data_IF_118043588491
#
_entry.id   IF_118043588491
#
_cell.length_a   1.000
_cell.length_b   1.000
_cell.length_c   1.000
_cell.angle_alpha   90.00
_cell.angle_beta   90.00
_cell.angle_gamma   90.00
#
_symmetry.space_group_name_H-M   'P 1'
#
loop_
_entity.id
_entity.type
_entity.pdbx_description
1 polymer ?
#
# COMPACT_ATOMS: atom_id res chain seq x y z
N UNK A 1 10.87 1.05 8.37
CA UNK A 1 11.58 -0.27 9.33
C UNK A 1 12.24 -1.13 8.89
N UNK A 2 11.46 -1.57 7.79
CA UNK A 2 11.15 -3.21 6.93
C UNK A 2 12.31 -2.85 5.80
N UNK A 3 12.03 -1.25 5.21
CA UNK A 3 13.14 -0.58 4.07
C UNK A 3 14.87 -0.93 4.42
N UNK A 4 14.78 -0.36 5.75
CA UNK A 4 16.57 -0.28 6.49
C UNK A 4 16.56 -1.76 6.72
N UNK A 5 15.73 -2.82 7.40
CA UNK A 5 16.01 -4.15 7.12
C UNK A 5 16.49 -4.75 6.14
N UNK A 6 15.90 -4.37 4.71
CA UNK A 6 16.35 -5.21 3.98
C UNK A 6 17.94 -4.20 3.03
N UNK A 7 18.02 -2.76 2.83
CA UNK A 7 19.01 -2.35 2.85
C UNK A 7 20.36 -2.54 3.71
N UNK A 8 19.98 -2.80 4.42
CA UNK A 8 21.04 -3.51 5.43
C UNK A 8 21.38 -4.93 5.91
N UNK A 9 20.89 -5.74 5.32
CA UNK A 9 20.91 -7.15 5.18
C UNK A 9 22.51 -7.75 5.91
N UNK A 10 23.00 -7.47 5.37
CA UNK A 10 24.86 -7.87 5.60
C UNK A 10 24.95 -7.10 6.56
N UNK A 11 25.31 -6.28 7.06
CA UNK A 11 25.75 -5.43 8.93
C UNK A 11 24.80 -5.88 9.72
N UNK A 12 23.35 -6.25 9.42
CA UNK A 12 22.60 -7.06 10.12
C UNK A 12 23.10 -7.99 10.74
N UNK A 13 22.80 -8.43 9.53
CA UNK A 13 23.53 -10.03 9.80
C UNK A 13 24.40 -10.76 10.67
N UNK A 14 25.40 -9.59 9.96
CA UNK A 14 26.78 -9.60 11.32
C UNK A 14 26.54 -9.45 12.36
N UNK A 15 26.03 -8.01 12.47
CA UNK A 15 25.55 -7.43 14.20
C UNK A 15 25.02 -8.16 15.36
N UNK A 16 23.87 -9.21 14.08
CA UNK A 16 23.24 -10.50 15.33
C UNK A 16 24.20 -12.18 15.46
N UNK A 17 24.92 -12.19 14.28
CA UNK A 17 25.88 -13.03 15.05
C UNK A 17 27.22 -12.76 15.94
N UNK A 18 27.26 -11.73 16.00
CA UNK A 18 28.70 -11.12 16.86
C UNK A 18 28.24 -10.98 18.45
N UNK A 19 26.47 -10.96 18.25
CA UNK A 19 25.84 -11.19 19.76
C UNK A 19 25.51 -12.63 19.63
N UNK A 20 25.71 -13.59 19.59
CA UNK A 20 25.43 -14.90 19.37
C UNK A 20 24.16 -15.21 19.38
N UNK A 21 23.64 -14.29 18.44
CA UNK A 21 21.95 -14.87 18.41
C UNK A 21 21.57 -15.42 16.88
N UNK A 22 22.31 -16.56 16.50
CA UNK A 22 22.07 -17.01 15.24
C UNK A 22 20.71 -17.17 14.95
N UNK A 23 19.60 -17.95 15.82
CA UNK A 23 18.93 -18.41 15.54
C UNK A 23 17.49 -17.23 15.49
N UNK A 24 18.09 -15.75 15.45
CA UNK A 24 17.28 -14.17 15.06
C UNK A 24 17.74 -13.80 13.59
N UNK A 25 18.54 -14.51 12.87
CA UNK A 25 18.84 -14.05 11.85
C UNK A 25 17.74 -14.90 10.32
N UNK A 26 17.47 -13.35 10.12
CA UNK A 26 16.23 -13.89 9.05
C UNK A 26 16.88 -14.68 7.89
N UNK A 27 15.67 -16.16 7.61
CA UNK A 27 15.90 -16.52 6.27
C UNK A 27 15.51 -16.03 5.00
N UNK A 28 16.12 -16.48 3.62
CA UNK A 28 16.38 -15.70 2.65
C UNK A 28 15.03 -15.62 2.24
N UNK A 29 13.81 -17.00 2.47
CA UNK A 29 12.23 -16.66 2.20
C UNK A 29 11.54 -15.41 2.98
N UNK A 30 12.29 -14.99 3.96
CA UNK A 30 11.71 -14.40 5.35
C UNK A 30 12.11 -12.53 4.69
N UNK A 31 13.23 -12.70 4.00
CA UNK A 31 14.10 -11.14 3.33
C UNK A 31 12.75 -11.07 1.65
N UNK A 32 12.84 -12.16 1.39
CA UNK A 32 12.20 -12.36 0.23
C UNK A 32 10.61 -11.81 0.45
N UNK A 33 9.86 -12.26 1.66
CA UNK A 33 8.54 -11.78 1.91
C UNK A 33 8.87 -9.94 2.19
N UNK A 34 9.89 -9.69 3.15
CA UNK A 34 10.32 -8.43 3.30
C UNK A 34 10.28 -7.98 2.15
N UNK A 35 10.66 -7.74 0.74
CA UNK A 35 10.92 -7.69 -0.38
C UNK A 35 9.56 -6.91 -1.04
N UNK A 36 8.79 -8.03 -1.20
CA UNK A 36 7.48 -8.59 -1.38
C UNK A 36 6.40 -6.95 -0.49
N UNK A 37 6.69 -7.50 0.65
CA UNK A 37 6.15 -6.21 1.20
C UNK A 37 6.76 -4.71 0.78
N UNK A 38 7.76 -4.36 0.91
CA UNK A 38 8.14 -3.49 0.29
C UNK A 38 7.76 -2.65 -0.88
N UNK A 39 7.66 -3.24 -1.65
CA UNK A 39 7.25 -4.21 -3.68
C UNK A 39 5.68 -2.95 -3.49
N UNK A 40 4.73 -3.91 -2.82
CA UNK A 40 3.12 -3.59 -1.93
C UNK A 40 2.95 -2.46 -1.43
N UNK A 41 3.86 -2.21 -0.93
CA UNK A 41 3.65 -0.86 -0.15
C UNK A 41 4.29 0.38 -0.92
N UNK A 42 5.03 0.76 -1.46
CA UNK A 42 5.29 1.77 -2.15
C UNK A 42 4.55 2.40 -2.69
N UNK A 43 3.67 1.95 -3.44
CA UNK A 43 2.70 3.46 -4.05
C UNK A 43 2.69 3.62 -2.94
N UNK A 44 2.05 3.28 -1.69
CA UNK A 44 1.01 4.08 -1.05
C UNK A 44 2.39 5.47 0.20
N UNK A 45 3.75 4.80 -0.18
CA UNK A 45 4.19 5.83 0.26
C UNK A 45 4.47 7.34 -0.63
N UNK A 46 4.16 6.75 -1.91
CA UNK A 46 4.09 8.16 -3.04
C UNK A 46 2.84 8.61 -2.56
N UNK A 47 2.00 7.57 -2.84
CA UNK A 47 0.97 8.68 -2.29
C UNK A 47 0.64 9.47 -1.02
N UNK A 48 0.95 8.93 -0.50
CA UNK A 48 0.93 9.69 0.94
C UNK A 48 1.90 10.89 1.35
N UNK A 49 3.22 10.44 0.54
CA UNK A 49 3.66 12.07 0.36
C UNK A 49 3.35 12.87 -0.40
N UNK A 50 2.92 12.48 -1.38
CA UNK A 50 1.51 13.35 -2.40
C UNK A 50 0.72 14.42 -2.09
N UNK A 51 -0.10 13.48 -1.09
CA UNK A 51 -1.00 13.96 -0.02
C UNK A 51 -0.43 14.71 1.11
N UNK A 52 0.25 14.85 1.44
CA UNK A 52 0.67 15.55 2.76
C UNK A 52 1.51 16.71 2.22
N UNK A 53 2.46 16.66 1.04
CA UNK A 53 2.49 18.22 0.34
C UNK A 53 1.70 18.94 0.17
N UNK A 54 0.31 18.42 0.18
CA UNK A 54 -0.46 19.66 -0.40
C UNK A 54 -1.62 20.44 1.23
N UNK A 55 -1.25 21.49 1.23
CA UNK A 55 -1.82 22.39 2.09
C UNK A 55 -3.04 22.38 2.11
N UNK A 56 -3.79 21.69 1.33
CA UNK A 56 -5.54 21.40 0.94
C UNK A 56 -5.53 20.23 0.53
N UNK A 57 -5.87 19.34 0.68
CA UNK A 57 -6.64 18.02 0.20
C UNK A 57 -8.00 18.47 -0.52
N UNK A 58 -8.22 18.15 -1.65
CA UNK A 58 -9.71 18.31 -2.36
C UNK A 58 -10.24 17.02 -2.68
N UNK A 59 -11.66 17.01 -2.80
CA UNK A 59 -12.20 16.01 -3.00
C UNK A 59 -11.37 15.50 -5.28
N UNK A 60 -11.23 16.37 -5.51
CA UNK A 60 -11.17 16.31 -7.04
C UNK A 60 -9.39 16.02 -7.47
N UNK A 61 -8.55 16.26 -6.02
CA UNK A 61 -7.38 15.20 -5.95
C UNK A 61 -7.68 13.66 -5.36
N UNK A 62 -8.35 13.59 -4.09
CA UNK A 62 -8.51 12.61 -3.60
C UNK A 62 -9.34 11.13 -4.59
N UNK A 63 -10.60 11.45 -5.08
CA UNK A 63 -11.27 10.75 -5.90
C UNK A 63 -10.00 10.09 -6.79
N UNK A 64 -9.38 10.83 -7.98
CA UNK A 64 -8.28 9.85 -8.92
C UNK A 64 -7.41 9.32 -8.17
N UNK A 65 -6.45 9.89 -7.27
CA UNK A 65 -5.94 8.83 -6.31
C UNK A 65 -6.31 7.63 -5.54
N UNK A 66 -7.57 8.01 -5.37
CA UNK A 66 -7.94 6.74 -4.89
C UNK A 66 -8.20 5.52 -5.83
N UNK A 67 -8.69 6.13 -7.13
CA UNK A 67 -9.50 5.68 -8.07
C UNK A 67 -8.11 4.55 -8.66
N UNK A 68 -7.19 5.10 -9.15
CA UNK A 68 -5.63 4.69 -9.26
C UNK A 68 -5.06 3.52 -8.40
N UNK A 69 -5.55 4.35 -7.04
CA UNK A 69 -4.64 3.16 -5.93
C UNK A 69 -5.33 1.70 -6.11
N UNK A 70 -7.28 1.68 -5.99
CA UNK A 70 -7.96 0.52 -5.83
C UNK A 70 -7.68 -0.36 -7.21
N UNK A 71 -7.36 0.46 -8.39
CA UNK A 71 -7.94 -0.18 -9.96
C UNK A 71 -6.39 -0.63 -10.55
N UNK A 72 -5.19 0.09 -10.01
CA UNK A 72 -4.28 -0.10 -10.56
C UNK A 72 -3.03 -1.02 -9.88
N UNK A 73 -2.79 -0.23 -8.56
CA UNK A 73 -1.89 -0.56 -8.05
C UNK A 73 -2.10 -1.64 -6.74
N UNK A 74 -3.82 -1.84 -6.19
CA UNK A 74 -3.83 -2.94 -5.13
C UNK A 74 -4.55 -4.18 -6.08
N UNK A 75 -4.81 -3.72 -7.73
CA UNK A 75 -4.82 -5.12 -8.66
C UNK A 75 -4.36 -5.96 -8.20
N UNK A 76 -4.86 -7.03 -8.04
CA UNK A 76 -4.24 -8.53 -8.67
C UNK A 76 -3.64 -8.74 -9.71
N UNK A 77 -2.01 -9.19 -9.63
CA UNK A 77 -1.81 -9.79 -11.20
C UNK A 77 -1.08 -11.32 -11.53
N UNK A 78 -1.58 -11.76 -12.11
CA UNK A 78 -0.89 -13.06 -12.27
C UNK A 78 0.27 -13.52 -12.04
N UNK A 79 0.80 -12.46 -12.08
CA UNK A 79 3.18 -12.44 -11.90
C UNK A 79 2.70 -12.56 -10.32
N UNK A 80 1.86 -11.99 -9.64
CA UNK A 80 2.53 -11.13 -8.14
C UNK A 80 2.10 -12.86 -7.14
N UNK A 81 3.04 -12.72 -6.26
CA UNK A 81 3.60 -13.46 -5.53
C UNK A 81 2.28 -14.02 -4.73
N UNK A 82 1.70 -15.07 -3.94
CA UNK A 82 0.73 -15.36 -3.28
C UNK A 82 0.46 -14.45 -2.01
N UNK A 83 1.63 -13.96 -1.36
CA UNK A 83 2.25 -12.83 -0.85
C UNK A 83 1.37 -11.95 -1.13
N UNK A 84 1.90 -10.64 -1.99
CA UNK A 84 1.57 -9.74 -2.86
C UNK A 84 0.10 -9.84 -3.41
N UNK A 85 -0.73 -10.91 -3.92
CA UNK A 85 -1.95 -11.12 -3.95
C UNK A 85 -2.78 -10.94 -2.06
N UNK A 86 -2.28 -11.68 -1.56
CA UNK A 86 -3.22 -11.60 -0.24
C UNK A 86 -3.56 -10.11 0.33
N UNK A 87 -1.92 -9.66 0.31
CA UNK A 87 -1.62 -8.53 0.76
C UNK A 87 -2.79 -7.17 -0.22
N UNK A 88 -2.43 -7.14 -1.12
CA UNK A 88 -2.95 -6.12 -2.28
C UNK A 88 -4.54 -6.62 -2.32
N UNK A 89 -5.19 -7.60 -2.05
CA UNK A 89 -6.73 -8.01 -2.00
C UNK A 89 -7.08 -7.86 -0.37
N UNK A 90 -6.93 -7.66 0.84
CA UNK A 90 -6.67 -7.16 2.23
C UNK A 90 -6.80 -5.93 2.30
N UNK A 91 -5.88 -4.95 1.48
CA UNK A 91 -5.71 -3.44 1.39
C UNK A 91 -6.55 -2.90 0.63
N UNK A 92 -7.28 -3.66 -0.40
CA UNK A 92 -8.15 -3.43 -0.96
C UNK A 92 -9.77 -3.16 -0.49
N UNK A 93 -10.05 -4.40 0.26
CA UNK A 93 -11.21 -4.53 0.61
C UNK A 93 -11.40 -3.43 1.68
N UNK A 94 -9.94 -3.37 2.62
CA UNK A 94 -9.84 -2.37 3.90
C UNK A 94 -10.83 -0.35 3.16
N UNK A 95 -9.76 -0.14 2.14
CA UNK A 95 -9.82 0.68 1.72
C UNK A 95 -11.64 1.11 0.80
N UNK A 96 -11.72 -0.10 0.32
CA UNK A 96 -13.45 0.57 -0.16
C UNK A 96 -14.38 0.30 0.80
N UNK A 97 -14.13 -0.36 2.27
CA UNK A 97 -15.34 -0.57 2.79
C UNK A 97 -14.74 0.84 3.89
N UNK A 98 -13.65 1.81 3.66
CA UNK A 98 -13.71 3.16 4.41
C UNK A 98 -14.04 3.97 3.76
N UNK A 99 -13.73 4.10 2.14
CA UNK A 99 -13.70 5.51 1.30
C UNK A 99 -14.95 5.27 -0.09
N UNK A 100 -15.28 3.96 -0.15
CA UNK A 100 -16.40 3.83 -0.98
C UNK A 100 -17.81 3.83 -0.90
N UNK A 101 -18.35 3.66 0.34
CA UNK A 101 -19.49 3.99 0.95
C UNK A 101 -20.02 5.33 1.07
N UNK A 102 -19.53 5.92 1.36
CA UNK A 102 -19.76 7.20 1.96
C UNK A 102 -19.63 8.92 1.01
N UNK A 103 -18.74 8.39 0.47
CA UNK A 103 -17.60 9.50 -0.02
C UNK A 103 -18.54 9.75 -1.45
N UNK A 104 -19.50 9.38 -1.76
CA UNK A 104 -20.17 9.60 -3.18
C UNK A 104 -21.43 9.97 -2.88
N UNK A 105 -22.14 10.45 -2.09
CA UNK A 105 -23.51 11.12 -2.11
C UNK A 105 -22.97 12.62 -2.02
N UNK A 106 -22.55 13.16 -3.74
CA UNK A 106 -22.97 14.09 -4.06
C UNK A 106 -24.35 13.80 -4.33
N UNK A 107 -25.75 15.23 -4.25
CA UNK A 107 -26.46 14.77 -5.08
C UNK A 107 -26.67 15.07 -6.67
N UNK A 108 -27.12 13.95 -7.28
CA UNK A 108 -26.98 14.80 -8.71
C UNK A 108 -28.23 15.78 -8.80
N UNK A 109 -27.48 16.86 -8.62
CA UNK A 109 -28.97 17.79 -9.08
C UNK A 109 -29.40 17.80 -10.43
N UNK A 110 -30.81 17.69 -9.97
CA UNK A 110 -31.65 18.40 -11.68
C UNK A 110 -31.27 17.35 -12.84
N UNK A 111 -32.32 16.14 -12.87
CA UNK A 111 -33.27 16.98 -13.99
C UNK A 111 -35.06 16.48 -13.78
N UNK A 112 -35.00 17.96 -13.12
CA UNK A 112 -36.44 17.74 -13.18
C UNK A 112 -37.00 17.77 -14.67
N UNK A 113 -37.76 17.17 -15.06
CA UNK A 113 -38.62 17.00 -16.45
C UNK A 113 -39.73 17.08 -16.10
N UNK A 114 -40.63 18.44 -15.52
CA UNK A 114 -41.93 18.53 -15.70
C UNK A 114 -41.84 19.69 -17.42
N UNK A 115 -42.41 18.57 -18.04
CA UNK A 115 -43.02 19.25 -19.52
C UNK A 115 -43.86 18.23 -19.70
#
# INVERSE_FOLDING_TARGET
>A
MIAKVVEQQQPLCAAILEVKQADLVPSDNEFIAMDVYLDVMKPLVTITEAISAQKWVTISTLRPILHKLLKSHLNEKSIDTSLAKKMKSEMNNNLCSRYTDNFFYFPRQHSLIHV
#
